data_IF_964071080845
#
_entry.id   IF_964071080845
#
_cell.length_a   1.000
_cell.length_b   1.000
_cell.length_c   1.000
_cell.angle_alpha   90.00
_cell.angle_beta   90.00
_cell.angle_gamma   90.00
#
_symmetry.space_group_name_H-M   'P 1'
#
loop_
_entity.id
_entity.type
_entity.pdbx_description
1 polymer ?
#
# COMPACT_ATOMS: atom_id res chain seq x y z
N UNK A 1 -1.92 19.26 -6.31
CA UNK A 1 -2.73 18.17 -5.09
C UNK A 1 -1.37 18.57 -4.00
N UNK A 2 -1.78 18.84 -3.08
CA UNK A 2 -0.42 19.10 -1.74
C UNK A 2 -0.25 17.94 -1.49
N UNK A 3 1.23 17.64 -1.22
CA UNK A 3 1.71 16.51 -0.97
C UNK A 3 1.60 16.62 0.82
N UNK A 4 0.61 15.47 0.90
CA UNK A 4 0.10 14.68 2.19
C UNK A 4 1.63 15.04 3.39
N UNK A 5 1.98 15.58 3.92
CA UNK A 5 2.98 15.26 5.27
C UNK A 5 2.58 14.06 5.78
N UNK A 6 3.14 13.00 5.60
CA UNK A 6 3.07 11.54 5.96
C UNK A 6 3.73 11.10 7.60
N UNK A 7 4.83 11.95 7.40
CA UNK A 7 5.74 11.94 8.60
C UNK A 7 4.91 12.77 9.76
N UNK A 8 4.50 13.95 9.20
CA UNK A 8 3.26 15.00 10.48
C UNK A 8 2.09 14.24 10.46
N UNK A 9 1.80 13.44 9.94
CA UNK A 9 0.28 13.18 10.03
C UNK A 9 0.82 11.64 11.34
N UNK A 10 1.94 11.10 11.16
CA UNK A 10 2.45 9.60 11.73
C UNK A 10 2.59 10.58 13.22
N UNK A 11 3.52 11.23 13.43
CA UNK A 11 3.57 11.67 15.04
C UNK A 11 2.47 12.56 15.49
N UNK A 12 1.28 12.47 14.56
CA UNK A 12 0.13 13.36 15.27
C UNK A 12 -0.38 12.19 15.85
N UNK A 13 -0.71 11.20 15.38
CA UNK A 13 -1.54 9.53 15.75
C UNK A 13 -0.20 9.03 16.99
N UNK A 14 0.57 9.00 16.68
CA UNK A 14 1.62 8.57 18.45
C UNK A 14 1.35 9.43 19.33
N UNK A 15 1.28 10.34 18.98
CA UNK A 15 0.88 11.49 19.94
C UNK A 15 -0.58 11.46 20.27
N UNK A 16 -1.59 11.31 19.86
CA UNK A 16 -2.84 10.55 20.25
C UNK A 16 -2.80 9.64 20.82
N UNK A 17 -2.20 8.64 20.76
CA UNK A 17 -2.01 7.11 21.27
C UNK A 17 -2.80 6.15 20.02
N UNK A 18 -2.22 4.85 20.44
CA UNK A 18 -3.12 3.69 19.50
C UNK A 18 -3.99 2.93 20.11
N UNK A 19 -4.82 3.79 21.14
CA UNK A 19 -5.96 3.36 21.31
C UNK A 19 -7.21 3.30 20.76
N UNK A 20 -7.59 1.98 20.11
CA UNK A 20 -8.65 2.00 19.33
C UNK A 20 -10.56 2.52 19.86
N UNK A 21 -10.58 3.19 18.72
CA UNK A 21 -11.65 4.06 19.19
C UNK A 21 -12.96 3.50 18.95
N UNK A 22 -14.01 4.08 19.86
CA UNK A 22 -15.43 3.08 19.70
C UNK A 22 -16.34 4.57 19.45
N UNK A 23 -17.76 4.27 18.45
CA UNK A 23 -18.57 5.12 18.01
C UNK A 23 -19.78 5.07 19.41
N UNK A 24 -20.66 5.23 20.21
CA UNK A 24 -21.24 5.07 20.91
C UNK A 24 -22.43 5.98 21.15
N UNK A 25 -23.82 5.83 21.36
CA UNK A 25 -24.87 6.98 21.73
C UNK A 25 -24.58 7.27 23.59
N UNK A 26 -24.71 7.77 24.29
CA UNK A 26 -24.40 8.04 25.33
C UNK A 26 -25.87 8.82 25.59
N UNK A 27 -26.97 8.78 26.61
CA UNK A 27 -28.25 9.35 27.42
C UNK A 27 -28.67 10.44 25.85
N UNK A 28 -28.86 9.86 24.66
CA UNK A 28 -29.14 10.82 23.64
C UNK A 28 -28.55 11.25 22.89
N UNK A 29 -26.90 11.69 23.42
CA UNK A 29 -26.42 12.31 22.49
C UNK A 29 -24.34 11.67 21.71
N UNK A 30 -24.31 11.71 21.03
CA UNK A 30 -22.97 11.11 19.78
C UNK A 30 -22.03 10.92 20.54
N UNK A 31 -21.65 10.36 20.68
CA UNK A 31 -19.75 10.15 21.48
C UNK A 31 -18.77 9.10 20.73
N UNK A 32 -17.37 9.69 20.16
CA UNK A 32 -16.52 8.76 20.25
C UNK A 32 -15.68 8.96 21.56
N UNK A 33 -15.35 7.58 21.89
CA UNK A 33 -14.80 6.91 23.41
C UNK A 33 -13.99 5.87 23.01
N UNK A 34 -12.75 5.88 24.01
CA UNK A 34 -11.84 4.87 24.04
C UNK A 34 -12.50 3.32 23.96
N UNK A 35 -12.18 2.65 23.15
CA UNK A 35 -12.79 1.21 23.13
C UNK A 35 -12.48 0.25 24.50
N UNK A 36 -13.74 0.10 24.76
CA UNK A 36 -13.56 -0.56 26.24
C UNK A 36 -14.32 -0.29 27.10
N UNK A 37 -14.25 1.11 27.21
CA UNK A 37 -13.90 2.42 28.32
C UNK A 37 -15.18 2.12 29.18
N UNK A 38 -16.67 1.90 28.00
CA UNK A 38 -17.56 1.83 28.27
C UNK A 38 -18.42 0.81 29.70
N UNK A 39 -18.68 1.43 30.89
CA UNK A 39 -19.20 0.18 31.90
C UNK A 39 -20.17 0.82 32.53
N UNK A 40 -21.47 -0.05 32.59
CA UNK A 40 -22.38 0.57 33.16
C UNK A 40 -22.84 -0.55 35.01
N UNK A 41 -22.84 0.36 35.83
CA UNK A 41 -22.96 -0.85 36.89
C UNK A 41 -23.34 0.28 38.03
N UNK A 42 -24.51 -0.27 38.81
CA UNK A 42 -25.42 0.21 39.63
C UNK A 42 -26.34 0.98 39.58
N UNK A 43 -26.69 1.34 38.27
CA UNK A 43 -27.23 2.54 37.81
C UNK A 43 -26.59 3.61 37.49
N UNK A 44 -25.24 3.46 37.60
CA UNK A 44 -23.99 4.81 36.99
C UNK A 44 -23.48 4.27 35.78
N UNK A 45 -23.28 5.06 34.65
CA UNK A 45 -22.33 4.97 33.73
C UNK A 45 -20.76 5.75 33.92
N UNK A 46 -19.78 4.84 33.22
CA UNK A 46 -18.18 5.63 33.43
C UNK A 46 -17.89 5.11 32.09
N UNK A 47 -17.24 5.79 31.47
CA UNK A 47 -16.28 5.99 29.90
C UNK A 47 -15.34 6.98 29.74
N UNK A 48 -14.79 6.59 28.98
CA UNK A 48 -13.69 7.66 28.52
C UNK A 48 -13.97 8.59 27.37
N UNK A 49 -14.35 9.88 27.12
CA UNK A 49 -15.14 10.69 26.45
C UNK A 49 -13.63 10.68 25.31
N UNK A 50 -13.71 11.11 24.31
CA UNK A 50 -12.78 11.73 23.40
C UNK A 50 -13.31 12.62 22.20
N UNK A 51 -14.14 12.87 21.97
CA UNK A 51 -15.18 13.78 21.22
C UNK A 51 -16.67 13.43 21.35
N UNK A 52 -17.12 14.30 21.40
CA UNK A 52 -19.20 15.03 21.25
C UNK A 52 -19.39 14.95 20.43
N UNK A 53 -20.02 14.06 19.27
CA UNK A 53 -20.08 14.28 17.79
C UNK A 53 -21.22 14.40 17.43
N UNK A 54 -22.17 15.50 17.30
CA UNK A 54 -23.67 15.17 16.94
C UNK A 54 -23.92 14.80 15.66
N UNK A 55 -23.43 14.70 14.73
CA UNK A 55 -23.56 13.64 13.62
C UNK A 55 -22.98 12.82 13.13
N UNK A 56 -24.16 11.55 13.74
CA UNK A 56 -23.64 10.07 13.90
C UNK A 56 -23.19 9.84 12.45
N UNK A 57 -22.91 9.86 11.21
CA UNK A 57 -22.10 9.61 10.11
C UNK A 57 -20.59 10.35 10.57
N UNK A 58 -20.46 11.14 10.83
CA UNK A 58 -19.25 12.17 11.14
C UNK A 58 -18.73 11.13 12.51
N UNK A 59 -19.60 11.19 13.31
CA UNK A 59 -18.85 10.50 14.73
C UNK A 59 -18.33 9.04 14.47
N UNK A 60 -19.18 8.26 13.33
CA UNK A 60 -18.47 6.61 12.95
C UNK A 60 -17.89 6.49 12.01
N UNK A 61 -17.33 7.82 11.06
CA UNK A 61 -15.95 8.01 10.60
C UNK A 61 -15.17 8.50 11.84
N UNK A 62 -15.16 8.69 12.33
CA UNK A 62 -13.95 9.16 13.36
C UNK A 62 -13.19 8.29 14.20
N UNK A 63 -14.66 7.59 14.82
CA UNK A 63 -14.21 6.45 15.60
C UNK A 63 -13.47 5.07 14.97
N UNK A 64 -13.68 5.35 13.43
CA UNK A 64 -12.87 4.39 12.53
C UNK A 64 -11.54 4.58 12.00
N UNK A 65 -11.52 6.11 11.46
CA UNK A 65 -10.46 6.98 11.30
C UNK A 65 -9.81 7.46 12.61
N UNK A 66 -10.31 6.03 13.04
CA UNK A 66 -8.72 6.27 15.06
C UNK A 66 -7.11 6.42 14.32
N UNK A 67 -6.51 6.81 15.73
CA UNK A 67 -5.23 6.95 14.98
C UNK A 67 -4.18 5.75 14.61
N UNK A 68 -4.82 4.18 15.31
CA UNK A 68 -3.90 3.11 15.30
C UNK A 68 -4.67 2.76 13.36
N UNK A 69 -6.01 3.24 12.78
CA UNK A 69 -6.07 2.74 11.66
C UNK A 69 -5.47 3.73 10.96
N UNK A 70 -5.25 4.76 11.15
CA UNK A 70 -4.17 5.81 10.00
C UNK A 70 -2.67 5.51 10.08
N UNK A 71 -2.30 4.92 11.20
CA UNK A 71 -1.00 4.17 11.49
C UNK A 71 -0.78 2.80 10.43
N UNK A 72 -2.04 1.85 10.95
CA UNK A 72 -1.63 0.96 9.62
C UNK A 72 -1.54 1.10 7.97
N UNK A 73 -2.52 2.33 7.54
CA UNK A 73 -2.98 2.75 6.72
C UNK A 73 -1.11 3.84 5.74
N UNK A 74 -0.76 4.26 7.09
CA UNK A 74 0.97 4.71 6.29
C UNK A 74 2.18 3.74 6.25
N UNK A 75 1.84 2.49 6.98
CA UNK A 75 2.78 1.31 6.66
C UNK A 75 2.33 0.73 5.70
N UNK A 76 1.11 0.55 5.43
CA UNK A 76 0.82 -0.13 4.01
C UNK A 76 1.25 1.09 2.59
N UNK A 77 1.08 1.98 2.68
CA UNK A 77 1.52 2.94 2.02
C UNK A 77 2.94 3.03 1.89
N UNK A 78 3.89 2.68 2.82
CA UNK A 78 5.09 2.91 2.85
C UNK A 78 5.28 1.82 2.08
N UNK A 79 5.00 0.50 2.22
CA UNK A 79 5.28 -0.35 1.84
C UNK A 79 5.00 -0.50 0.57
N UNK A 80 3.64 0.01 -0.20
CA UNK A 80 3.43 -0.23 -1.68
C UNK A 80 4.46 0.48 -2.25
N UNK A 81 5.02 1.95 -1.68
CA UNK A 81 5.74 2.24 -2.28
C UNK A 81 7.38 1.79 -2.68
N UNK A 82 7.85 1.23 -1.64
CA UNK A 82 8.82 0.52 -1.38
C UNK A 82 9.16 -0.33 -2.60
N UNK A 83 7.62 -1.51 -2.91
CA UNK A 83 7.39 -2.49 -3.75
C UNK A 83 7.52 -1.37 -4.83
N UNK A 84 6.84 -0.58 -5.42
CA UNK A 84 6.53 0.13 -6.53
C UNK A 84 8.31 0.98 -6.69
N UNK A 85 9.17 1.08 -6.03
CA UNK A 85 10.43 1.59 -6.27
C UNK A 85 11.38 0.43 -6.59
N UNK A 86 11.26 -0.96 -5.76
CA UNK A 86 12.37 -1.96 -6.38
C UNK A 86 11.46 -1.97 -7.95
N UNK A 87 9.76 -2.49 -8.46
CA UNK A 87 9.61 -2.48 -9.50
C UNK A 87 10.52 -1.87 -10.52
N UNK A 88 10.70 -0.88 -10.36
CA UNK A 88 10.95 0.74 -11.22
C UNK A 88 12.64 0.32 -11.15
N UNK A 89 13.23 -0.07 -10.17
CA UNK A 89 14.65 0.00 -10.48
C UNK A 89 14.95 -1.47 -10.90
N UNK A 90 13.88 -2.42 -11.28
CA UNK A 90 14.03 -3.67 -11.62
C UNK A 90 15.13 -3.62 -13.55
N UNK A 91 15.80 -4.06 -14.05
CA UNK A 91 16.26 -3.69 -14.83
C UNK A 91 16.50 -5.20 -15.49
N UNK A 92 16.36 -4.91 -16.70
CA UNK A 92 16.69 -6.39 -17.69
C UNK A 92 17.57 -6.21 -18.57
N UNK A 93 19.12 -6.92 -18.18
CA UNK A 93 20.19 -6.81 -19.18
C UNK A 93 19.75 -7.80 -20.42
N UNK A 94 19.71 -7.41 -21.31
CA UNK A 94 19.80 -8.29 -22.28
C UNK A 94 21.11 -8.61 -22.95
N UNK A 95 21.40 -10.02 -23.50
CA UNK A 95 22.11 -10.83 -23.84
C UNK A 95 23.15 -9.69 -25.47
N UNK A 96 24.07 -10.15 -25.34
CA UNK A 96 25.19 -9.49 -26.28
C UNK A 96 24.14 -10.11 -27.97
N UNK A 97 24.06 -9.06 -28.90
CA UNK A 97 23.50 -9.38 -29.76
C UNK A 97 24.52 -10.55 -30.81
N UNK A 98 24.04 -11.35 -31.59
CA UNK A 98 24.79 -11.96 -32.57
C UNK A 98 24.58 -11.61 -34.16
N UNK A 99 25.40 -11.77 -34.58
CA UNK A 99 25.76 -11.76 -36.44
C UNK A 99 24.68 -12.83 -36.68
N UNK A 100 23.80 -12.38 -37.83
CA UNK A 100 22.85 -13.46 -38.31
C UNK A 100 23.81 -14.23 -39.79
N UNK A 101 24.62 -13.51 -39.87
CA UNK A 101 25.59 -14.12 -40.96
C UNK A 101 26.20 -15.15 -41.36
N UNK A 102 25.33 -16.23 -40.12
CA UNK A 102 26.02 -17.74 -40.18
C UNK A 102 24.38 -18.67 -39.96
N UNK A 103 23.40 -18.41 -40.06
CA UNK A 103 22.04 -18.97 -39.69
C UNK A 103 21.46 -19.75 -40.78
N UNK A 104 21.61 -21.30 -40.97
CA UNK A 104 21.25 -21.61 -42.24
C UNK A 104 19.88 -21.86 -42.69
N UNK A 105 18.62 -21.10 -41.39
CA UNK A 105 17.51 -21.07 -41.75
C UNK A 105 16.81 -19.64 -41.56
N UNK A 106 17.41 -19.04 -41.88
CA UNK A 106 17.30 -17.05 -42.24
C UNK A 106 17.24 -16.59 -43.66
N UNK A 107 16.15 -15.61 -44.42
CA UNK A 107 16.78 -15.62 -45.85
C UNK A 107 17.86 -14.71 -45.93
N UNK A 108 18.29 -14.89 -46.84
CA UNK A 108 19.64 -14.12 -47.42
C UNK A 108 19.31 -12.34 -47.10
N UNK A 109 18.36 -11.94 -47.12
CA UNK A 109 17.87 -10.71 -46.55
C UNK A 109 18.11 -10.17 -45.49
N UNK A 110 18.10 -10.78 -44.25
CA UNK A 110 18.45 -10.90 -43.24
C UNK A 110 20.01 -11.12 -42.62
N UNK A 111 21.01 -11.35 -43.31
CA UNK A 111 22.02 -11.56 -42.97
C UNK A 111 23.51 -10.52 -42.09
N UNK A 112 23.38 -9.18 -42.79
CA UNK A 112 23.97 -8.19 -42.18
C UNK A 112 23.44 -7.45 -40.72
N UNK A 113 21.81 -8.30 -40.11
CA UNK A 113 21.21 -7.69 -38.95
C UNK A 113 22.01 -8.32 -37.40
N UNK A 114 22.27 -7.56 -36.78
CA UNK A 114 22.76 -7.77 -35.40
C UNK A 114 21.69 -8.19 -35.10
N UNK A 115 21.53 -9.42 -34.21
CA UNK A 115 20.24 -9.95 -33.64
C UNK A 115 19.95 -10.63 -32.30
N UNK A 116 19.20 -10.32 -31.41
CA UNK A 116 19.38 -11.33 -29.87
C UNK A 116 18.87 -12.49 -30.24
N UNK A 117 19.35 -13.60 -29.49
CA UNK A 117 19.04 -14.73 -29.56
C UNK A 117 17.09 -15.27 -28.88
N UNK A 118 16.63 -15.60 -29.47
CA UNK A 118 15.22 -15.77 -28.64
C UNK A 118 15.29 -16.31 -26.79
N UNK A 119 16.13 -17.62 -27.05
CA UNK A 119 16.27 -18.31 -26.10
C UNK A 119 16.62 -17.69 -24.90
N UNK A 120 17.70 -16.77 -25.25
CA UNK A 120 18.20 -15.92 -23.88
C UNK A 120 18.01 -14.93 -23.49
N UNK A 121 17.24 -14.47 -24.45
CA UNK A 121 15.82 -13.23 -23.95
C UNK A 121 15.08 -13.39 -23.27
N UNK A 122 14.21 -15.15 -23.66
CA UNK A 122 13.40 -15.22 -22.43
C UNK A 122 14.18 -16.05 -21.24
N UNK A 123 15.00 -16.12 -20.97
CA UNK A 123 15.86 -16.50 -20.24
C UNK A 123 16.31 -15.44 -19.13
N UNK A 124 16.74 -14.16 -19.87
CA UNK A 124 17.24 -12.82 -19.44
C UNK A 124 16.01 -12.28 -18.90
N UNK A 125 14.56 -12.52 -19.23
CA UNK A 125 13.34 -12.19 -18.62
C UNK A 125 12.58 -13.05 -17.65
N UNK A 126 13.02 -14.01 -17.84
CA UNK A 126 12.56 -15.04 -16.72
C UNK A 126 13.28 -14.76 -15.12
N UNK A 127 14.78 -14.70 -15.24
CA UNK A 127 15.58 -14.38 -14.01
C UNK A 127 15.18 -13.49 -13.50
N UNK A 128 14.53 -12.09 -13.95
CA UNK A 128 13.63 -10.63 -13.65
C UNK A 128 12.66 -11.28 -12.80
N UNK A 129 12.42 -12.40 -12.86
CA UNK A 129 10.58 -12.59 -12.32
C UNK A 129 9.41 -12.11 -12.83
N UNK A 130 9.49 -11.84 -14.01
CA UNK A 130 8.21 -10.74 -14.74
C UNK A 130 7.73 -12.03 -15.44
N UNK A 131 6.51 -12.07 -15.79
CA UNK A 131 5.42 -13.13 -16.06
C UNK A 131 5.13 -12.45 -17.55
N UNK A 132 5.49 -13.38 -18.37
CA UNK A 132 4.99 -12.85 -19.69
C UNK A 132 3.76 -13.97 -20.20
N UNK A 133 2.83 -12.96 -21.14
CA UNK A 133 1.35 -13.52 -21.19
C UNK A 133 1.48 -14.06 -22.48
N UNK A 134 1.08 -15.37 -22.55
CA UNK A 134 0.75 -16.35 -24.20
C UNK A 134 1.89 -17.35 -23.82
N UNK A 135 2.56 -17.65 -22.78
CA UNK A 135 2.38 -19.10 -21.99
C UNK A 135 1.39 -20.12 -21.93
#
# INVERSE_FOLDING_TARGET
>A
MSEINSQALREAAEKAGEDKWQAKKINGDFFVIRHGSYTRQHGYTSYQPIAEIDCKPVRDFVAKANPATVLELLDELEAAKKRIAELEAREILLPERSSMLHRTDFHDDYQTVMAYKVSEVIDAIRATGIRIKGE
#
